data_IF_757758390307
#
_entry.id   IF_757758390307
#
_cell.length_a   1.000
_cell.length_b   1.000
_cell.length_c   1.000
_cell.angle_alpha   90.00
_cell.angle_beta   90.00
_cell.angle_gamma   90.00
#
_symmetry.space_group_name_H-M   'P 1'
#
loop_
_entity.id
_entity.type
_entity.pdbx_description
1 polymer ?
#
# COMPACT_ATOMS: atom_id res chain seq x y z
N UNK A 1 4.69 54.13 58.27
CA UNK A 1 4.62 54.13 57.18
C UNK A 1 4.14 52.96 56.54
N UNK A 2 3.13 52.93 55.65
CA UNK A 2 3.03 51.55 55.08
C UNK A 2 3.95 51.48 53.92
N UNK A 3 4.06 50.10 53.92
CA UNK A 3 4.63 49.46 52.55
C UNK A 3 4.38 47.93 52.41
N UNK A 4 2.82 47.94 51.71
CA UNK A 4 2.99 46.39 51.53
C UNK A 4 3.54 46.17 50.35
N UNK A 5 4.16 44.59 50.45
CA UNK A 5 4.79 44.28 49.27
C UNK A 5 3.54 43.83 47.97
N UNK A 6 3.93 44.40 46.59
CA UNK A 6 2.90 43.96 45.27
C UNK A 6 3.64 42.31 46.06
N UNK A 7 2.73 41.60 45.72
CA UNK A 7 2.64 40.21 44.61
C UNK A 7 2.68 40.14 43.62
N UNK A 8 3.96 40.54 42.84
CA UNK A 8 3.48 39.71 41.34
C UNK A 8 3.33 38.33 41.66
N UNK A 9 1.74 38.33 41.09
CA UNK A 9 1.40 37.61 40.44
C UNK A 9 2.24 36.91 39.52
N UNK A 10 2.75 35.77 39.73
CA UNK A 10 3.58 34.96 39.00
C UNK A 10 2.47 34.36 37.19
N UNK A 11 2.40 35.00 36.42
CA UNK A 11 1.41 34.36 35.18
C UNK A 11 1.67 33.06 35.16
N UNK A 12 0.69 32.23 35.59
CA UNK A 12 0.82 30.77 35.31
C UNK A 12 0.27 30.54 33.64
N UNK A 13 1.80 29.96 33.00
CA UNK A 13 1.60 29.86 31.95
C UNK A 13 0.41 29.25 31.26
N UNK A 14 -0.44 29.95 30.18
CA UNK A 14 -1.81 29.10 30.35
C UNK A 14 -1.08 27.70 29.68
N UNK A 15 -1.78 26.26 30.11
CA UNK A 15 -1.37 25.06 29.40
C UNK A 15 -1.93 25.10 27.94
N UNK A 16 -0.94 25.20 26.67
CA UNK A 16 -1.04 25.05 25.15
C UNK A 16 -1.84 23.41 25.75
N UNK A 17 -3.15 23.38 25.27
CA UNK A 17 -3.50 22.40 25.26
C UNK A 17 -3.26 22.00 23.39
N UNK A 18 -2.11 20.98 23.33
CA UNK A 18 -1.66 21.00 21.97
C UNK A 18 -2.77 19.84 21.72
N UNK A 19 -3.73 20.43 21.27
CA UNK A 19 -5.19 19.49 20.55
C UNK A 19 -4.08 18.03 19.49
N UNK A 20 -4.34 17.29 20.05
CA UNK A 20 -3.48 15.63 19.99
C UNK A 20 -4.31 15.87 18.33
N UNK A 21 -3.49 15.73 17.27
CA UNK A 21 -4.12 15.91 16.06
C UNK A 21 -4.88 14.54 15.75
N UNK A 22 -6.31 15.10 15.17
CA UNK A 22 -7.10 14.11 15.20
C UNK A 22 -6.78 13.27 13.93
N UNK A 23 -6.61 11.54 14.24
CA UNK A 23 -5.74 10.44 13.65
C UNK A 23 -7.02 10.12 12.79
N UNK A 24 -6.55 10.58 11.46
CA UNK A 24 -6.90 10.59 10.21
C UNK A 24 -6.87 9.38 9.46
N UNK A 25 -8.04 8.84 8.78
CA UNK A 25 -8.12 7.35 8.36
C UNK A 25 -7.34 7.48 7.09
N UNK A 26 -5.92 6.23 7.08
CA UNK A 26 -5.06 6.14 5.89
C UNK A 26 -5.96 6.38 4.87
N UNK A 27 -7.44 6.03 4.60
CA UNK A 27 -8.22 5.63 3.56
C UNK A 27 -8.77 7.53 3.17
N UNK A 28 -9.05 8.13 4.02
CA UNK A 28 -9.07 10.06 4.02
C UNK A 28 -7.42 10.52 3.86
N UNK A 29 -6.36 10.25 3.74
CA UNK A 29 -5.48 10.58 3.54
C UNK A 29 -5.34 10.20 1.94
N UNK A 30 -5.56 9.09 1.65
CA UNK A 30 -5.56 8.83 0.08
C UNK A 30 -6.53 9.74 -0.77
N UNK A 31 -7.64 9.65 -0.21
CA UNK A 31 -8.55 10.45 -1.10
C UNK A 31 -8.03 11.94 -1.26
N UNK A 32 -7.69 12.60 0.03
CA UNK A 32 -7.08 14.21 0.09
C UNK A 32 -6.13 14.14 -0.85
N UNK A 33 -5.03 13.42 -0.91
CA UNK A 33 -4.13 13.55 -2.17
C UNK A 33 -3.93 13.16 -3.32
N UNK A 34 -4.93 12.43 -3.73
CA UNK A 34 -5.72 11.84 -4.93
C UNK A 34 -6.36 13.12 -5.71
N UNK A 35 -7.39 14.01 -4.71
CA UNK A 35 -7.77 15.19 -4.99
C UNK A 35 -7.38 16.39 -5.17
N UNK A 36 -6.03 16.26 -4.22
CA UNK A 36 -5.23 17.46 -4.56
C UNK A 36 -4.23 17.65 -5.81
N UNK A 37 -4.31 16.41 -6.00
CA UNK A 37 -3.68 15.85 -7.69
C UNK A 37 -4.24 16.22 -9.25
N UNK A 38 -5.77 15.35 -8.37
CA UNK A 38 -6.87 15.54 -9.87
C UNK A 38 -7.03 16.83 -9.77
N UNK A 39 -7.89 17.48 -9.19
CA UNK A 39 -8.69 18.71 -9.62
C UNK A 39 -7.86 20.05 -10.64
N UNK A 40 -6.89 19.76 -9.78
CA UNK A 40 -5.86 21.22 -10.68
C UNK A 40 -5.40 20.66 -12.12
N UNK A 41 -5.09 19.15 -12.12
CA UNK A 41 -4.88 18.69 -13.90
C UNK A 41 -5.67 17.96 -14.60
N UNK A 42 -6.79 18.17 -14.02
CA UNK A 42 -8.37 18.14 -14.71
C UNK A 42 -8.50 19.75 -14.95
N UNK A 43 -8.55 20.20 -14.22
CA UNK A 43 -8.15 21.92 -14.44
C UNK A 43 -7.30 22.42 -15.69
N UNK A 44 -6.64 21.78 -15.91
CA UNK A 44 -5.41 22.89 -16.91
C UNK A 44 -5.56 21.60 -18.01
N UNK A 45 -6.25 20.53 -17.73
CA UNK A 45 -6.36 19.07 -19.44
C UNK A 45 -7.32 20.04 -19.80
N UNK A 46 -8.69 19.89 -19.48
CA UNK A 46 -10.36 20.11 -19.86
C UNK A 46 -10.51 21.20 -20.78
N UNK A 47 -9.79 22.48 -20.79
CA UNK A 47 -9.82 23.62 -21.83
C UNK A 47 -8.49 23.45 -22.88
N UNK A 48 -7.86 22.15 -23.10
CA UNK A 48 -6.84 22.42 -24.32
C UNK A 48 -7.50 20.83 -25.00
N UNK A 49 -8.07 19.87 -24.19
CA UNK A 49 -8.78 18.60 -25.20
C UNK A 49 -9.84 19.25 -25.57
N UNK A 50 -10.39 18.21 -26.72
CA UNK A 50 -12.08 18.78 -27.45
C UNK A 50 -12.89 18.57 -26.35
N UNK A 51 -14.08 19.42 -26.55
CA UNK A 51 -15.54 19.01 -26.01
C UNK A 51 -15.43 18.05 -25.71
N UNK A 52 -15.69 16.74 -26.40
CA UNK A 52 -16.27 15.61 -26.00
C UNK A 52 -15.37 14.68 -25.07
N UNK A 53 -13.96 15.29 -25.23
CA UNK A 53 -12.87 14.48 -24.08
C UNK A 53 -12.93 15.25 -23.24
N UNK A 54 -13.40 16.66 -22.92
CA UNK A 54 -13.42 17.24 -21.74
C UNK A 54 -14.92 17.03 -20.66
N UNK A 55 -15.72 16.76 -21.31
CA UNK A 55 -16.79 15.90 -20.61
C UNK A 55 -16.56 14.63 -19.85
N UNK A 56 -15.81 13.50 -20.58
CA UNK A 56 -15.18 12.27 -19.85
C UNK A 56 -14.59 12.25 -19.04
N UNK A 57 -13.64 13.44 -18.79
CA UNK A 57 -12.58 13.82 -18.08
C UNK A 57 -13.27 13.99 -17.09
N UNK A 58 -13.94 15.08 -17.03
CA UNK A 58 -15.03 15.45 -16.42
C UNK A 58 -15.75 14.69 -15.10
N UNK A 59 -16.57 13.71 -15.93
CA UNK A 59 -17.65 12.61 -15.94
C UNK A 59 -16.73 11.30 -14.88
N UNK A 60 -15.38 11.18 -15.39
CA UNK A 60 -14.71 10.04 -14.85
C UNK A 60 -13.73 10.70 -13.59
N UNK A 61 -13.92 12.01 -13.52
CA UNK A 61 -13.25 12.83 -12.42
C UNK A 61 -14.45 12.94 -11.47
N UNK A 62 -15.69 13.15 -11.41
CA UNK A 62 -17.05 13.27 -10.84
C UNK A 62 -16.80 11.50 -10.39
N UNK A 63 -16.59 10.68 -10.73
CA UNK A 63 -17.07 9.33 -10.33
C UNK A 63 -15.93 8.80 -9.46
N UNK A 64 -14.64 9.34 -9.54
CA UNK A 64 -13.42 9.77 -8.73
C UNK A 64 -13.67 10.05 -7.20
N UNK A 65 -13.79 10.93 -7.56
CA UNK A 65 -14.29 11.39 -6.25
C UNK A 65 -15.59 10.84 -5.18
N UNK A 66 -16.83 10.20 -5.92
CA UNK A 66 -17.78 9.70 -5.06
C UNK A 66 -17.09 8.13 -4.29
N UNK A 67 -16.55 7.20 -5.98
CA UNK A 67 -15.68 6.21 -5.39
C UNK A 67 -14.70 6.20 -4.27
N UNK A 68 -13.84 6.90 -4.08
CA UNK A 68 -12.53 7.43 -2.88
C UNK A 68 -13.25 8.04 -1.91
N UNK A 69 -14.51 8.92 -2.04
CA UNK A 69 -15.14 9.31 -0.59
C UNK A 69 -16.29 8.10 -0.29
N UNK A 70 -16.87 7.25 -0.51
CA UNK A 70 -16.67 5.90 -0.44
C UNK A 70 -15.64 5.12 0.28
N UNK A 71 -15.06 4.97 -0.12
CA UNK A 71 -13.61 4.35 0.14
C UNK A 71 -12.92 5.13 1.40
N UNK A 72 -13.22 6.35 1.50
CA UNK A 72 -12.45 7.09 3.09
C UNK A 72 -13.34 6.00 4.02
N UNK A 73 -14.62 6.22 3.68
CA UNK A 73 -15.51 6.04 5.11
C UNK A 73 -15.19 4.33 5.65
N UNK A 74 -14.81 3.46 4.80
CA UNK A 74 -14.40 2.32 4.95
C UNK A 74 -13.28 2.04 6.00
N UNK A 75 -13.60 1.42 7.01
CA UNK A 75 -12.50 1.09 8.29
C UNK A 75 -11.95 0.16 8.45
N UNK A 76 -10.98 -0.08 8.49
CA UNK A 76 -9.70 -1.01 8.42
C UNK A 76 -9.99 -1.83 9.45
N UNK A 77 -10.43 -0.92 10.99
CA UNK A 77 -10.37 -1.57 12.33
C UNK A 77 -11.14 -3.07 12.38
N UNK A 78 -12.23 -3.02 11.18
CA UNK A 78 -13.65 -3.67 11.18
C UNK A 78 -13.11 -4.55 9.75
N UNK A 79 -12.16 -4.91 9.25
CA UNK A 79 -11.71 -5.57 8.05
C UNK A 79 -10.84 -6.86 8.63
N UNK A 80 -12.10 -8.22 9.50
CA UNK A 80 -11.70 -9.19 9.50
C UNK A 80 -9.85 -9.81 8.64
N UNK A 81 -9.50 -10.36 9.52
CA UNK A 81 -8.40 -11.10 8.95
C UNK A 81 -8.49 -12.11 8.27
N UNK A 82 -9.90 -12.98 8.03
CA UNK A 82 -10.51 -13.58 6.77
C UNK A 82 -10.34 -12.67 5.70
N UNK A 83 -10.78 -11.58 5.60
CA UNK A 83 -11.03 -11.19 4.38
C UNK A 83 -9.43 -10.51 3.90
N UNK A 84 -8.82 -10.58 4.08
CA UNK A 84 -7.16 -10.32 3.89
C UNK A 84 -6.44 -11.58 3.43
N UNK A 85 -6.68 -12.47 4.11
CA UNK A 85 -6.12 -14.02 3.87
C UNK A 85 -6.08 -14.45 2.32
N UNK A 86 -7.14 -14.51 1.77
CA UNK A 86 -6.90 -14.57 -0.44
C UNK A 86 -6.10 -13.78 -0.55
N UNK A 87 -6.13 -12.53 -0.47
CA UNK A 87 -4.96 -11.38 -0.67
C UNK A 87 -3.38 -11.31 -0.48
N UNK A 88 -3.01 -11.76 0.49
CA UNK A 88 -1.65 -12.40 1.26
C UNK A 88 -1.54 -13.52 0.06
N UNK A 89 -2.07 -14.80 0.45
CA UNK A 89 -1.68 -16.14 -0.28
C UNK A 89 -1.43 -15.94 -1.91
N UNK A 90 -2.67 -15.11 -1.93
CA UNK A 90 -2.35 -14.81 -4.29
C UNK A 90 -0.76 -13.73 -3.82
N UNK A 91 -0.49 -12.77 -3.09
CA UNK A 91 0.75 -12.09 -2.97
C UNK A 91 1.81 -13.26 -2.58
N UNK A 92 1.80 -14.15 -2.00
CA UNK A 92 2.89 -14.91 -1.49
C UNK A 92 3.18 -16.56 -2.87
N UNK A 93 2.14 -16.61 -3.76
CA UNK A 93 2.01 -17.59 -4.77
C UNK A 93 2.79 -16.47 -6.00
N UNK A 94 2.36 -15.58 -6.48
CA UNK A 94 2.74 -14.22 -6.81
C UNK A 94 4.40 -14.49 -7.23
N UNK A 95 4.82 -14.28 -5.35
CA UNK A 95 6.66 -14.45 -5.65
C UNK A 95 6.82 -15.46 -5.95
N UNK A 96 6.37 -16.85 -5.58
CA UNK A 96 6.88 -18.10 -5.65
C UNK A 96 6.86 -18.40 -7.13
N UNK A 97 5.58 -17.76 -7.92
CA UNK A 97 5.71 -18.05 -9.64
C UNK A 97 6.23 -17.03 -10.34
N UNK A 98 6.77 -16.23 -9.83
CA UNK A 98 7.55 -14.99 -10.27
C UNK A 98 8.90 -15.51 -10.26
N UNK A 99 9.36 -16.07 -9.12
CA UNK A 99 10.72 -16.99 -8.38
C UNK A 99 11.19 -18.05 -9.58
N UNK A 100 9.87 -18.72 -10.02
CA UNK A 100 10.24 -19.82 -10.73
C UNK A 100 10.41 -19.80 -12.21
N UNK A 101 9.53 -18.72 -12.96
CA UNK A 101 9.34 -18.08 -13.93
C UNK A 101 11.13 -17.09 -14.40
N UNK A 102 11.18 -16.71 -13.32
CA UNK A 102 12.41 -16.08 -13.61
C UNK A 102 13.69 -17.23 -13.44
N UNK A 103 13.86 -17.63 -13.03
CA UNK A 103 14.93 -18.59 -12.64
C UNK A 103 14.61 -19.83 -14.28
N UNK A 104 13.33 -20.08 -14.62
CA UNK A 104 13.46 -20.80 -15.85
C UNK A 104 13.72 -19.58 -17.62
N UNK A 105 13.45 -18.67 -17.12
CA UNK A 105 14.18 -17.90 -18.20
C UNK A 105 15.96 -17.29 -17.93
N UNK A 106 16.00 -17.25 -16.67
CA UNK A 106 17.37 -17.26 -16.64
C UNK A 106 18.37 -18.54 -17.26
N UNK A 107 17.57 -19.60 -17.10
CA UNK A 107 18.00 -20.72 -17.78
C UNK A 107 18.56 -21.05 -19.30
N UNK A 108 16.97 -20.73 -19.93
CA UNK A 108 17.00 -20.05 -21.09
C UNK A 108 17.90 -19.25 -21.76
N UNK A 109 17.88 -18.26 -20.96
CA UNK A 109 18.86 -17.04 -21.91
C UNK A 109 20.17 -18.28 -22.16
N UNK A 110 20.74 -18.74 -20.97
CA UNK A 110 22.02 -19.29 -20.54
C UNK A 110 22.11 -20.12 -21.44
N UNK A 111 21.35 -21.32 -22.13
CA UNK A 111 21.66 -22.16 -22.90
C UNK A 111 21.50 -22.03 -24.31
N UNK A 112 20.72 -20.35 -24.14
CA UNK A 112 20.47 -19.67 -25.82
C UNK A 112 21.92 -18.70 -26.19
N UNK A 113 22.35 -18.09 -25.47
CA UNK A 113 23.83 -17.12 -25.72
C UNK A 113 24.92 -17.92 -24.63
N UNK A 114 24.78 -18.85 -24.38
CA UNK A 114 26.10 -19.44 -23.90
C UNK A 114 25.99 -21.31 -23.68
N UNK A 115 25.96 -21.59 -24.75
CA UNK A 115 25.75 -23.27 -24.74
C UNK A 115 27.66 -23.49 -24.31
N UNK A 116 28.37 -22.90 -24.49
CA UNK A 116 30.05 -23.02 -24.49
C UNK A 116 30.27 -23.65 -22.90
N UNK A 117 29.53 -22.71 -22.11
CA UNK A 117 29.46 -22.90 -20.51
C UNK A 117 29.11 -24.32 -20.05
N UNK A 118 29.89 -24.67 -19.18
CA UNK A 118 29.39 -26.10 -18.39
C UNK A 118 28.33 -25.60 -17.14
N UNK A 119 27.24 -26.37 -16.67
CA UNK A 119 26.34 -26.06 -16.11
C UNK A 119 27.09 -25.47 -14.28
N UNK A 120 28.13 -25.91 -13.81
CA UNK A 120 28.88 -25.38 -12.79
C UNK A 120 29.45 -23.60 -13.27
N UNK A 121 30.00 -23.60 -14.35
CA UNK A 121 30.36 -22.29 -14.86
C UNK A 121 29.37 -21.20 -14.78
N UNK A 122 28.15 -21.85 -15.90
CA UNK A 122 27.12 -21.12 -15.11
C UNK A 122 26.15 -20.29 -14.09
N UNK A 123 26.43 -21.34 -12.89
CA UNK A 123 26.17 -21.34 -11.51
C UNK A 123 27.29 -20.24 -11.27
N UNK A 124 28.45 -20.43 -11.46
CA UNK A 124 29.81 -19.61 -11.10
C UNK A 124 29.23 -17.94 -11.37
N UNK A 125 29.15 -17.94 -12.65
CA UNK A 125 28.89 -16.53 -13.31
C UNK A 125 27.42 -15.55 -13.02
N UNK A 126 26.86 -16.86 -12.49
CA UNK A 126 25.38 -16.09 -12.18
C UNK A 126 24.80 -15.97 -11.06
N UNK A 127 25.46 -16.34 -10.14
CA UNK A 127 26.03 -16.99 -8.74
C UNK A 127 24.60 -15.87 -7.79
N UNK A 128 24.80 -14.44 -8.08
CA UNK A 128 24.13 -13.77 -7.37
C UNK A 128 22.45 -13.47 -7.84
N UNK A 129 22.26 -13.57 -9.34
CA UNK A 129 21.44 -13.63 -10.12
C UNK A 129 20.31 -14.64 -9.31
N UNK A 130 21.11 -16.24 -9.22
CA UNK A 130 20.43 -17.12 -8.70
C UNK A 130 20.03 -17.37 -7.90
N UNK A 131 20.49 -16.92 -6.95
CA UNK A 131 20.46 -16.78 -5.28
C UNK A 131 19.34 -15.18 -5.42
N UNK A 132 19.55 -14.46 -5.97
CA UNK A 132 18.22 -13.19 -5.57
C UNK A 132 16.88 -13.85 -5.84
N UNK A 133 16.81 -14.76 -7.24
CA UNK A 133 15.51 -15.38 -7.32
C UNK A 133 15.24 -16.37 -6.65
N UNK A 134 15.81 -17.52 -6.27
CA UNK A 134 15.48 -18.33 -5.02
C UNK A 134 15.62 -17.49 -3.44
N UNK A 135 16.04 -16.36 -3.21
CA UNK A 135 15.40 -15.94 -2.23
C UNK A 135 13.93 -15.40 -2.10
N UNK A 136 13.59 -14.66 -3.34
CA UNK A 136 12.35 -14.37 -3.60
C UNK A 136 11.34 -15.18 -3.96
N UNK A 137 11.69 -16.60 -4.31
CA UNK A 137 10.55 -17.67 -4.25
C UNK A 137 10.95 -18.09 -2.81
N UNK A 138 11.58 -17.84 -2.10
CA UNK A 138 11.85 -18.59 -0.44
C UNK A 138 11.02 -17.55 0.47
N UNK A 139 10.84 -16.63 -0.04
CA UNK A 139 10.00 -15.15 0.58
C UNK A 139 8.66 -15.46 0.25
N UNK A 140 8.39 -15.65 -0.97
CA UNK A 140 6.72 -16.31 -0.99
C UNK A 140 6.71 -17.30 -0.04
N UNK A 141 7.39 -18.42 -0.08
CA UNK A 141 6.93 -19.62 0.55
C UNK A 141 6.69 -19.55 2.04
N UNK A 142 7.64 -18.49 2.80
CA UNK A 142 7.44 -18.01 3.94
C UNK A 142 6.44 -16.98 4.29
N UNK A 143 5.74 -16.34 3.34
CA UNK A 143 4.16 -15.91 3.56
C UNK A 143 3.29 -16.72 3.00
N UNK A 144 3.20 -17.65 2.15
CA UNK A 144 2.45 -18.86 2.13
C UNK A 144 2.05 -20.11 3.41
N UNK A 145 3.68 -19.92 4.27
CA UNK A 145 3.44 -20.68 5.79
C UNK A 145 2.95 -20.31 6.50
N UNK A 146 3.09 -18.81 6.42
CA UNK A 146 2.74 -18.10 7.86
C UNK A 146 1.31 -17.80 7.83
N UNK A 147 0.55 -17.80 6.67
CA UNK A 147 -0.81 -17.67 5.97
C UNK A 147 -1.46 -19.14 6.42
N UNK A 148 -0.99 -19.95 6.27
CA UNK A 148 -1.39 -21.55 6.18
C UNK A 148 -1.19 -21.77 7.73
N UNK A 149 -0.40 -21.38 8.70
CA UNK A 149 -0.21 -21.69 9.87
C UNK A 149 -1.68 -20.87 10.92
N UNK A 150 -1.69 -19.61 10.15
CA UNK A 150 -2.47 -18.25 10.90
C UNK A 150 -4.03 -19.28 11.18
N UNK A 151 -4.70 -19.64 11.97
CA UNK A 151 -5.78 -19.82 12.45
C UNK A 151 -6.45 -18.37 12.45
N UNK A 152 -7.45 -18.89 11.56
CA UNK A 152 -8.09 -17.71 11.13
C UNK A 152 -9.57 -17.72 11.98
N UNK A 153 -10.19 -16.94 13.05
CA UNK A 153 -11.84 -17.00 13.32
C UNK A 153 -12.48 -16.47 12.35
N UNK A 154 -13.35 -17.71 11.75
CA UNK A 154 -14.38 -17.61 10.96
C UNK A 154 -15.22 -16.12 11.70
N UNK A 155 -15.74 -15.29 11.45
CA UNK A 155 -16.81 -14.50 11.65
C UNK A 155 -17.60 -15.01 11.94
N UNK A 156 -18.49 -14.69 13.14
CA UNK A 156 -19.76 -15.47 13.30
C UNK A 156 -20.80 -14.31 13.25
N UNK A 157 -21.28 -15.31 12.08
CA UNK A 157 -22.82 -14.29 11.27
C UNK A 157 -23.34 -14.38 12.70
N UNK A 158 -23.92 -12.95 12.85
CA UNK A 158 -24.61 -12.26 13.97
C UNK A 158 -26.05 -12.72 13.14
N UNK A 159 -26.61 -12.92 14.32
CA UNK A 159 -28.45 -13.51 14.08
C UNK A 159 -28.93 -12.11 13.67
N UNK A 160 -29.48 -12.06 12.00
CA UNK A 160 -30.32 -11.01 11.54
C UNK A 160 -31.62 -10.97 12.69
N UNK A 161 -32.09 -9.39 13.25
CA UNK A 161 -32.89 -9.18 13.66
C UNK A 161 -34.16 -8.54 13.10
#
# INVERSE_FOLDING_TARGET
MDFEPKDNAEETPEDLEFAEPQKRKPLEILRDTEAFLRRPTVGAIVPIVSPELSKRIEEASFIAEDTLSELAEIDFDQISDWELRPARIKIGLSFVGFSALTILVLLLYLTTLHPELNPTQQIGLYWREYVWFVCLGVTGMFILGREAMRQVEKPRKSPKR
#
